data_IF_794308779760
#
_entry.id   IF_794308779760
#
_cell.length_a   1.000
_cell.length_b   1.000
_cell.length_c   1.000
_cell.angle_alpha   90.00
_cell.angle_beta   90.00
_cell.angle_gamma   90.00
#
_symmetry.space_group_name_H-M   'P 1'
#
loop_
_entity.id
_entity.type
_entity.pdbx_description
1 polymer ?
#
# COMPACT_ATOMS: atom_id res chain seq x y z
N UNK A 1 -5.09 -19.31 -1.13
CA UNK A 1 -5.65 -18.49 0.32
C UNK A 1 -5.93 -17.48 -0.18
N UNK A 2 -6.66 -16.23 0.46
CA UNK A 2 -6.71 -15.22 0.34
C UNK A 2 -5.88 -14.11 1.00
N UNK A 3 -4.77 -13.82 0.10
CA UNK A 3 -3.71 -12.53 0.74
C UNK A 3 -4.49 -11.65 1.87
N UNK A 4 -4.57 -11.55 3.13
CA UNK A 4 -4.28 -10.43 4.03
C UNK A 4 -3.85 -9.09 3.21
N UNK A 5 -4.98 -8.08 3.41
CA UNK A 5 -4.63 -6.75 2.78
C UNK A 5 -2.87 -6.14 3.25
N UNK A 6 -2.74 -6.05 4.58
CA UNK A 6 -1.20 -6.35 5.26
C UNK A 6 -0.18 -7.00 4.50
N UNK A 7 -0.43 -8.67 3.34
CA UNK A 7 0.55 -9.12 3.13
C UNK A 7 0.60 -8.66 1.52
N UNK A 8 -0.28 -8.04 0.91
CA UNK A 8 0.02 -7.26 -0.11
C UNK A 8 0.40 -6.03 -0.08
N UNK A 9 0.21 -4.76 1.13
CA UNK A 9 0.95 -3.92 1.23
C UNK A 9 2.42 -4.39 1.32
N UNK A 10 3.05 -5.65 2.03
CA UNK A 10 4.57 -5.57 2.04
C UNK A 10 4.41 -5.94 0.54
N UNK A 11 3.92 -6.76 -0.24
CA UNK A 11 4.49 -6.90 -0.99
C UNK A 11 4.84 -6.26 -1.87
N UNK A 12 3.89 -5.12 -2.09
CA UNK A 12 3.92 -3.99 -3.16
C UNK A 12 5.25 -2.99 -2.58
N UNK A 13 5.17 -3.17 -1.27
CA UNK A 13 6.66 -2.16 -1.15
C UNK A 13 7.90 -3.22 -1.01
N UNK A 14 8.00 -3.80 -1.10
CA UNK A 14 9.25 -4.85 -1.71
C UNK A 14 9.26 -4.58 -3.38
N UNK A 15 8.76 -4.74 -3.46
CA UNK A 15 8.05 -4.44 -5.50
C UNK A 15 8.90 -2.86 -5.62
N UNK A 16 8.43 -2.07 -5.09
CA UNK A 16 8.30 -0.53 -5.35
C UNK A 16 10.29 -0.14 -4.87
N UNK A 17 10.90 -1.10 -3.51
CA UNK A 17 11.84 -0.86 -3.25
C UNK A 17 13.32 -1.70 -4.05
N UNK A 18 12.42 -3.03 -4.68
CA UNK A 18 13.59 -3.47 -5.99
C UNK A 18 13.67 -2.80 -7.01
N UNK A 19 12.50 -1.73 -7.58
CA UNK A 19 12.25 -1.42 -8.61
C UNK A 19 13.05 0.56 -8.67
N UNK A 20 13.24 0.95 -7.55
CA UNK A 20 13.82 2.11 -6.91
C UNK A 20 15.28 1.62 -6.84
N UNK A 21 15.41 0.40 -6.38
CA UNK A 21 17.08 0.10 -6.58
C UNK A 21 17.39 -0.08 -7.98
N UNK A 22 16.57 -0.39 -9.09
CA UNK A 22 17.22 -0.62 -10.38
C UNK A 22 16.81 0.51 -11.45
N UNK A 23 16.21 1.72 -10.94
CA UNK A 23 15.86 2.67 -11.52
C UNK A 23 15.64 3.52 -10.79
N UNK A 24 15.94 5.25 -11.19
CA UNK A 24 15.76 6.67 -10.70
C UNK A 24 14.07 6.49 -10.08
N UNK A 25 13.64 7.05 -9.17
CA UNK A 25 12.13 7.17 -8.73
C UNK A 25 11.29 8.10 -9.12
N UNK A 26 12.07 8.31 -10.52
CA UNK A 26 10.97 9.66 -11.37
C UNK A 26 11.17 8.78 -12.84
N UNK A 27 11.07 7.39 -13.19
CA UNK A 27 10.42 6.45 -13.74
C UNK A 27 9.30 6.50 -13.41
N UNK A 28 8.28 6.42 -14.93
CA UNK A 28 6.93 6.58 -14.69
C UNK A 28 5.87 5.35 -14.10
N UNK A 29 6.91 3.81 -13.88
CA UNK A 29 6.64 2.72 -13.84
C UNK A 29 6.46 2.67 -12.23
N UNK A 30 7.88 3.37 -11.18
CA UNK A 30 8.09 3.63 -10.09
C UNK A 30 6.33 4.78 -9.69
N UNK A 31 6.38 5.58 -10.00
CA UNK A 31 5.23 6.40 -10.13
C UNK A 31 3.92 5.72 -10.21
N UNK A 32 3.25 4.87 -10.76
CA UNK A 32 2.50 3.92 -11.11
C UNK A 32 2.46 2.89 -9.58
N UNK A 33 3.09 2.88 -9.67
CA UNK A 33 3.38 1.67 -8.18
C UNK A 33 2.82 3.14 -6.88
N UNK A 34 3.53 3.47 -6.88
CA UNK A 34 3.60 4.30 -5.99
C UNK A 34 2.24 4.50 -5.41
N UNK A 35 1.31 5.50 -6.73
CA UNK A 35 -0.23 5.78 -6.44
C UNK A 35 -1.24 4.65 -5.74
N UNK A 36 -0.64 3.26 -6.51
CA UNK A 36 -1.52 2.36 -5.95
C UNK A 36 -1.05 1.70 -4.92
N UNK A 37 0.05 1.86 -4.30
CA UNK A 37 0.17 1.62 -2.81
C UNK A 37 -0.45 2.62 -1.67
N UNK A 38 -0.49 3.85 -2.40
CA UNK A 38 -0.83 5.06 -1.58
C UNK A 38 -2.64 5.09 -1.50
N UNK A 39 -3.32 4.15 -2.63
CA UNK A 39 -4.77 4.23 -2.17
C UNK A 39 -5.02 2.91 -1.19
N UNK A 40 -4.27 1.79 -1.81
CA UNK A 40 -4.36 1.03 -0.77
C UNK A 40 -4.31 1.41 0.76
N UNK A 41 -3.07 2.21 1.08
CA UNK A 41 -3.34 2.15 2.37
C UNK A 41 -4.00 3.30 2.80
N UNK A 42 -4.62 4.71 2.14
CA UNK A 42 -5.67 4.87 2.71
C UNK A 42 -6.76 4.06 2.83
N UNK A 43 -7.44 3.00 2.13
CA UNK A 43 -8.31 1.98 1.75
C UNK A 43 -8.23 1.08 3.57
N UNK A 44 -6.73 1.12 4.04
CA UNK A 44 -6.43 0.87 5.15
C UNK A 44 -6.50 1.32 6.20
N UNK A 45 -6.43 2.51 5.90
CA UNK A 45 -6.48 3.09 7.16
C UNK A 45 -8.08 3.64 7.34
N UNK A 46 -8.96 4.11 6.19
CA UNK A 46 -10.10 4.00 6.19
C UNK A 46 -10.60 3.01 6.86
N UNK A 47 -10.92 2.37 6.72
CA UNK A 47 -10.71 0.61 7.09
C UNK A 47 -11.02 0.31 8.45
N UNK A 48 -9.79 0.67 8.63
CA UNK A 48 -9.29 0.65 10.54
C UNK A 48 -9.76 1.69 11.36
N UNK A 49 -10.41 3.02 10.99
CA UNK A 49 -10.59 4.23 11.30
C UNK A 49 -12.21 3.99 11.16
N UNK A 50 -12.70 3.00 10.44
CA UNK A 50 -14.47 2.22 10.54
C UNK A 50 -14.34 1.34 12.01
N UNK A 51 -13.55 0.73 12.40
CA UNK A 51 -13.47 -0.46 13.08
C UNK A 51 -13.24 0.46 14.66
N UNK A 52 -12.36 1.39 14.76
CA UNK A 52 -12.06 2.00 15.75
C UNK A 52 -13.71 3.32 16.35
N UNK A 53 -14.40 3.38 15.16
CA UNK A 53 -15.20 4.56 15.74
C UNK A 53 -16.31 3.42 16.19
N UNK A 54 -16.67 1.69 16.04
CA UNK A 54 -17.57 1.07 16.47
C UNK A 54 -17.43 0.62 18.33
N UNK A 55 -15.61 0.88 19.09
CA UNK A 55 -15.52 1.15 20.27
C UNK A 55 -16.17 2.35 21.22
N UNK A 56 -17.02 3.09 20.16
CA UNK A 56 -16.89 4.55 21.07
C UNK A 56 -18.53 4.83 21.51
N UNK A 57 -19.19 3.61 20.86
CA UNK A 57 -20.48 3.29 21.12
C UNK A 57 -21.14 2.67 22.87
#
# INVERSE_FOLDING_TARGET
>A
MKLTVLERIEELRLQMQKIASDKDLTDTRVVGVSEKLDVLINQFYIAKKRNNDLDLI
#
